data_IF_059386589536
#
_entry.id   IF_059386589536
#
_cell.length_a   1.000
_cell.length_b   1.000
_cell.length_c   1.000
_cell.angle_alpha   90.00
_cell.angle_beta   90.00
_cell.angle_gamma   90.00
#
_symmetry.space_group_name_H-M   'P 1'
#
loop_
_entity.id
_entity.type
_entity.pdbx_description
1 polymer ?
#
# COMPACT_ATOMS: atom_id res chain seq x y z
N UNK A 1 -62.49 -6.21 0.02
CA UNK A 1 -61.50 -7.57 -0.22
C UNK A 1 -60.47 -7.25 -1.25
N UNK A 2 -59.27 -7.21 -0.40
CA UNK A 2 -58.67 -8.31 -0.98
C UNK A 2 -58.41 -8.79 -2.27
N UNK A 3 -57.53 -8.09 -3.30
CA UNK A 3 -56.26 -9.22 -3.63
C UNK A 3 -55.40 -8.62 -4.80
N UNK A 4 -54.21 -8.72 -4.26
CA UNK A 4 -53.36 -8.71 -5.30
C UNK A 4 -53.16 -9.70 -6.69
N UNK A 5 -52.92 -9.18 -8.12
CA UNK A 5 -51.27 -10.00 -8.51
C UNK A 5 -51.06 -9.91 -9.81
N UNK A 6 -50.06 -8.68 -10.06
CA UNK A 6 -48.99 -9.14 -10.96
C UNK A 6 -49.59 -9.72 -12.17
N UNK A 7 -49.04 -8.99 -13.51
CA UNK A 7 -47.62 -9.50 -14.67
C UNK A 7 -47.56 -8.55 -15.68
N UNK A 8 -46.66 -7.78 -15.93
CA UNK A 8 -46.18 -7.46 -17.08
C UNK A 8 -44.97 -7.67 -17.31
N UNK A 9 -44.81 -8.94 -17.87
CA UNK A 9 -43.66 -9.50 -18.65
C UNK A 9 -43.07 -8.44 -19.35
N UNK A 10 -42.10 -7.95 -19.16
CA UNK A 10 -40.93 -7.52 -20.73
C UNK A 10 -39.67 -8.15 -20.32
N UNK A 11 -39.78 -8.98 -21.56
CA UNK A 11 -38.58 -9.66 -22.06
C UNK A 11 -37.55 -8.69 -22.48
N UNK A 12 -36.06 -9.36 -21.66
CA UNK A 12 -34.92 -9.41 -21.75
C UNK A 12 -34.52 -9.00 -23.29
N UNK A 13 -34.11 -7.73 -23.51
CA UNK A 13 -32.90 -7.65 -23.90
C UNK A 13 -32.36 -5.69 -24.31
N UNK A 14 -32.01 -5.24 -23.67
CA UNK A 14 -30.99 -4.16 -22.89
C UNK A 14 -29.28 -4.86 -22.57
N UNK A 15 -28.73 -5.47 -24.05
CA UNK A 15 -26.77 -5.42 -23.57
C UNK A 15 -26.73 -3.52 -23.73
N UNK A 16 -27.22 -3.29 -22.53
CA UNK A 16 -26.31 -2.20 -22.58
C UNK A 16 -24.98 -3.00 -21.50
N UNK A 17 -24.04 -3.09 -22.60
CA UNK A 17 -22.51 -3.42 -22.05
C UNK A 17 -22.29 -2.31 -20.77
N UNK A 18 -21.68 -2.63 -20.10
CA UNK A 18 -21.43 -2.04 -18.91
C UNK A 18 -20.98 -0.53 -19.10
N UNK A 19 -21.45 0.48 -19.52
CA UNK A 19 -21.50 2.12 -19.82
C UNK A 19 -21.42 2.73 -18.05
N UNK A 20 -20.61 2.94 -17.58
CA UNK A 20 -20.54 3.76 -16.47
C UNK A 20 -19.12 3.27 -16.10
N UNK A 21 -18.03 4.15 -16.18
CA UNK A 21 -17.51 5.28 -15.07
C UNK A 21 -16.21 4.83 -14.28
N UNK A 22 -15.06 5.64 -14.05
CA UNK A 22 -14.45 6.62 -14.61
C UNK A 22 -12.71 6.61 -14.03
N UNK A 23 -11.94 7.86 -14.32
CA UNK A 23 -10.64 8.12 -13.32
C UNK A 23 -9.48 8.25 -13.96
N UNK A 24 -8.68 9.68 -14.82
CA UNK A 24 -7.54 9.64 -15.63
C UNK A 24 -6.71 10.58 -14.62
N UNK A 25 -7.81 11.06 -13.87
CA UNK A 25 -6.68 12.72 -12.65
C UNK A 25 -6.07 12.03 -11.88
N UNK A 26 -6.10 10.59 -11.14
CA UNK A 26 -5.19 10.07 -10.34
C UNK A 26 -3.95 9.66 -10.62
N UNK A 27 -3.91 8.81 -11.75
CA UNK A 27 -3.49 7.83 -12.56
C UNK A 27 -2.59 7.96 -13.34
N UNK A 28 -1.75 8.56 -13.87
CA UNK A 28 -0.42 9.14 -14.43
C UNK A 28 0.79 8.61 -13.51
N UNK A 29 0.94 8.72 -12.31
CA UNK A 29 2.06 8.54 -11.49
C UNK A 29 1.50 6.88 -10.86
N UNK A 30 0.60 6.24 -10.36
CA UNK A 30 -0.20 5.00 -10.19
C UNK A 30 0.20 4.15 -11.64
N UNK A 31 0.57 4.43 -12.54
CA UNK A 31 0.28 3.56 -13.99
C UNK A 31 1.86 3.38 -14.21
N UNK A 32 2.66 4.77 -14.14
CA UNK A 32 4.04 4.36 -13.97
C UNK A 32 4.15 3.37 -12.70
N UNK A 33 3.86 3.59 -11.70
CA UNK A 33 4.29 2.34 -10.48
C UNK A 33 3.49 0.95 -11.03
N UNK A 34 2.69 1.14 -11.69
CA UNK A 34 2.13 -0.30 -11.82
C UNK A 34 3.12 -1.07 -13.06
N UNK A 35 3.15 -0.53 -13.91
CA UNK A 35 4.17 -0.58 -15.15
C UNK A 35 5.45 -1.09 -14.51
N UNK A 36 6.28 -0.55 -13.65
CA UNK A 36 7.69 -0.82 -13.06
C UNK A 36 7.30 -2.40 -12.75
N UNK A 37 5.88 -2.52 -11.14
CA UNK A 37 6.00 -3.46 -10.70
C UNK A 37 5.57 -4.98 -11.96
N UNK A 38 4.99 -4.72 -13.01
CA UNK A 38 4.53 -5.46 -13.96
C UNK A 38 5.85 -6.19 -15.04
N UNK A 39 6.95 -5.24 -15.11
CA UNK A 39 8.09 -5.48 -15.74
C UNK A 39 9.11 -5.98 -14.44
N UNK A 40 9.00 -6.04 -13.10
CA UNK A 40 9.83 -6.92 -12.39
C UNK A 40 9.44 -7.88 -12.04
N UNK A 41 10.75 -8.74 -11.33
CA UNK A 41 10.71 -10.61 -11.34
C UNK A 41 9.79 -10.38 -10.24
N UNK A 42 8.93 -11.77 -10.27
CA UNK A 42 7.96 -12.05 -9.18
C UNK A 42 8.54 -12.27 -7.82
N UNK A 43 10.16 -11.94 -7.63
CA UNK A 43 10.79 -12.53 -6.22
C UNK A 43 11.84 -11.03 -6.23
N UNK A 44 11.02 -9.96 -7.55
CA UNK A 44 12.34 -8.58 -7.07
C UNK A 44 11.31 -8.11 -5.59
N UNK A 45 12.09 -8.47 -4.27
CA UNK A 45 10.81 -7.42 -3.37
C UNK A 45 11.45 -6.08 -3.28
N UNK A 46 12.68 -5.93 -3.87
CA UNK A 46 13.70 -4.28 -3.82
C UNK A 46 12.17 -3.35 -4.52
N UNK A 47 11.79 -4.24 -6.22
CA UNK A 47 11.11 -3.01 -6.96
C UNK A 47 9.85 -3.26 -6.18
N UNK A 48 9.03 -4.10 -5.86
CA UNK A 48 7.81 -3.78 -4.62
C UNK A 48 7.95 -3.05 -3.70
N UNK A 49 9.03 -2.91 -2.66
CA UNK A 49 9.16 -2.14 -1.74
C UNK A 49 9.40 -0.74 -2.30
N UNK A 50 10.26 -0.07 -3.52
CA UNK A 50 10.21 1.02 -3.97
C UNK A 50 8.77 1.52 -4.58
N UNK A 51 8.48 0.53 -5.14
CA UNK A 51 6.32 0.64 -5.54
C UNK A 51 6.00 1.69 -4.37
N UNK A 52 5.39 0.50 -3.46
CA UNK A 52 4.80 0.85 -2.13
C UNK A 52 5.54 2.25 -1.73
N UNK A 53 6.72 2.86 -1.68
CA UNK A 53 7.59 3.56 -1.25
C UNK A 53 7.04 4.37 -1.65
N UNK A 54 7.45 4.60 -3.11
CA UNK A 54 6.80 6.11 -4.22
C UNK A 54 5.03 6.23 -4.46
N UNK A 55 4.08 5.24 -3.72
CA UNK A 55 2.93 5.40 -3.90
C UNK A 55 2.68 6.18 -2.74
N UNK A 56 2.83 5.99 -1.72
CA UNK A 56 2.93 6.09 -0.01
C UNK A 56 3.76 7.96 -0.60
N UNK A 57 4.66 8.12 -0.60
CA UNK A 57 5.23 9.45 -1.20
C UNK A 57 4.16 10.24 -1.84
N UNK A 58 4.16 9.87 -2.70
CA UNK A 58 3.35 10.80 -4.03
C UNK A 58 1.32 11.23 -3.33
N UNK A 59 0.97 10.70 -2.36
CA UNK A 59 -0.14 10.51 -2.41
C UNK A 59 -1.03 9.10 -3.02
N UNK A 60 -0.37 8.74 -4.08
CA UNK A 60 -0.40 7.96 -5.27
C UNK A 60 -2.40 6.53 -4.54
N UNK A 61 -1.96 5.44 -5.13
CA UNK A 61 -2.76 4.52 -4.69
C UNK A 61 -2.19 3.92 -3.22
N UNK A 62 -2.83 4.15 -2.06
CA UNK A 62 -2.44 3.54 -1.19
C UNK A 62 -2.84 2.36 -0.86
N UNK A 63 -3.92 1.69 -1.60
CA UNK A 63 -4.23 0.03 -1.53
C UNK A 63 -3.34 -0.24 -2.33
N UNK A 64 -2.80 -0.10 -3.12
CA UNK A 64 -1.42 -0.93 -4.22
C UNK A 64 -0.58 -0.52 -3.16
N UNK A 65 0.04 0.52 -2.68
CA UNK A 65 0.89 0.57 -1.76
C UNK A 65 1.31 -0.25 -0.30
N UNK A 66 -0.30 -0.88 0.06
CA UNK A 66 -0.31 -1.80 0.87
C UNK A 66 0.15 -3.07 0.23
N UNK A 67 -0.68 -3.77 -0.97
CA UNK A 67 -0.53 -4.94 -1.52
C UNK A 67 1.05 -5.25 -1.85
N UNK A 68 1.99 -3.95 -2.58
CA UNK A 68 2.88 -4.06 -2.97
C UNK A 68 4.00 -4.57 -1.38
N UNK A 69 4.00 -3.92 -0.53
CA UNK A 69 4.93 -3.84 0.48
C UNK A 69 4.43 -5.57 1.23
N UNK A 70 3.19 -5.62 1.17
CA UNK A 70 2.87 -7.26 1.93
C UNK A 70 3.02 -7.98 0.88
N UNK A 71 3.78 -7.84 -0.39
CA UNK A 71 4.20 -9.04 -1.47
C UNK A 71 5.92 -8.98 -1.09
N UNK A 72 6.14 -7.69 -0.93
CA UNK A 72 7.62 -7.55 -0.93
C UNK A 72 8.36 -8.32 0.43
N UNK A 73 7.80 -8.20 1.73
CA UNK A 73 7.65 -8.51 3.04
C UNK A 73 7.59 -10.37 3.07
N UNK A 74 6.65 -10.78 2.20
CA UNK A 74 6.45 -12.20 1.69
C UNK A 74 7.24 -12.82 1.14
N UNK A 75 8.57 -11.86 0.30
CA UNK A 75 9.49 -12.18 -0.23
C UNK A 75 10.76 -12.15 0.37
N UNK A 76 10.94 -10.83 1.26
CA UNK A 76 12.07 -10.42 1.99
C UNK A 76 11.73 -10.11 3.21
N UNK A 77 11.51 -10.55 4.30
CA UNK A 77 11.16 -9.51 5.37
C UNK A 77 12.62 -9.17 5.38
N UNK A 78 12.77 -7.78 5.61
CA UNK A 78 14.13 -7.16 6.22
C UNK A 78 13.90 -5.33 6.83
N UNK A 79 14.73 -5.01 7.11
CA UNK A 79 14.01 -3.96 7.58
C UNK A 79 14.31 -2.81 6.37
N UNK A 80 14.38 -2.62 5.43
CA UNK A 80 13.64 -2.08 4.38
C UNK A 80 12.62 -2.17 4.43
N UNK A 81 12.02 -3.18 3.97
CA UNK A 81 10.47 -3.81 3.84
C UNK A 81 9.99 -3.16 4.84
N UNK A 82 9.93 -3.48 6.35
CA UNK A 82 9.40 -3.37 7.43
C UNK A 82 9.37 -1.63 7.74
N UNK A 83 10.44 -0.47 7.45
CA UNK A 83 10.30 0.46 8.13
C UNK A 83 9.28 1.02 6.58
N UNK A 84 8.99 0.76 5.30
CA UNK A 84 8.31 1.07 4.28
C UNK A 84 6.49 0.32 4.87
N UNK A 85 6.44 -0.45 5.68
CA UNK A 85 5.41 -0.78 5.98
C UNK A 85 4.93 0.32 7.28
N UNK A 86 6.36 0.78 8.03
CA UNK A 86 5.87 1.29 8.84
C UNK A 86 4.96 3.24 8.20
N UNK A 87 6.05 3.21 7.42
CA UNK A 87 5.74 4.95 6.30
C UNK A 87 4.42 4.64 6.23
N UNK A 88 3.76 4.01 5.79
CA UNK A 88 2.59 3.38 5.17
C UNK A 88 1.61 3.36 6.24
N UNK A 89 1.67 2.97 7.91
CA UNK A 89 0.47 3.13 8.91
C UNK A 89 0.53 4.40 9.36
N UNK A 90 1.67 5.02 9.06
CA UNK A 90 1.77 6.56 9.29
C UNK A 90 1.10 7.34 8.75
N UNK A 91 0.98 7.13 7.54
CA UNK A 91 0.43 7.67 6.46
C UNK A 91 -1.22 7.47 6.42
N UNK A 92 -1.37 6.85 7.00
CA UNK A 92 -2.75 6.62 6.64
C UNK A 92 -3.15 6.76 8.66
N UNK A 93 -2.18 6.98 9.77
CA UNK A 93 -3.06 7.93 10.80
C UNK A 93 -2.62 7.01 12.24
N UNK A 94 -2.16 5.56 11.47
CA UNK A 94 -1.39 4.54 12.82
C UNK A 94 -0.20 4.69 14.05
N UNK A 95 -0.10 5.81 13.69
CA UNK A 95 1.17 6.10 14.80
C UNK A 95 1.94 4.97 15.35
N UNK A 96 0.81 4.71 16.44
CA UNK A 96 1.62 3.39 17.12
C UNK A 96 1.84 1.79 16.13
N UNK A 97 1.24 2.18 15.36
CA UNK A 97 1.96 0.90 14.44
C UNK A 97 2.80 0.82 13.53
N UNK A 98 2.80 2.35 13.02
CA UNK A 98 3.94 2.85 12.50
C UNK A 98 5.28 2.65 13.55
N UNK A 99 5.49 3.23 14.82
CA UNK A 99 6.12 2.96 15.71
C UNK A 99 6.62 2.08 15.88
N UNK A 100 6.05 0.96 16.43
CA UNK A 100 6.53 -0.46 16.09
C UNK A 100 7.42 -1.13 15.30
N UNK A 101 6.61 -0.85 13.99
CA UNK A 101 7.51 -1.26 12.84
C UNK A 101 8.76 -0.82 12.60
N UNK A 102 8.95 0.63 13.17
CA UNK A 102 10.59 1.27 12.77
C UNK A 102 11.36 0.54 13.74
N UNK A 103 10.68 0.27 15.28
CA UNK A 103 11.62 -0.76 15.87
C UNK A 103 11.71 -2.11 15.50
N UNK A 104 10.99 -2.77 15.16
CA UNK A 104 11.26 -4.15 14.71
C UNK A 104 12.34 -3.74 13.43
N UNK A 105 12.10 -2.48 11.85
CA UNK A 105 12.94 -2.61 11.36
C UNK A 105 14.61 -2.38 11.81
N UNK A 106 14.54 -1.48 13.05
CA UNK A 106 16.00 -1.36 13.64
C UNK A 106 16.60 -2.57 14.05
N UNK A 107 15.52 -3.79 14.73
CA UNK A 107 15.88 -4.77 15.53
C UNK A 107 16.22 -6.15 14.27
N UNK A 108 15.35 -6.10 13.61
CA UNK A 108 15.91 -7.13 12.34
C UNK A 108 17.04 -7.09 11.77
N UNK A 109 17.62 -8.11 11.41
CA UNK A 109 19.31 -8.55 11.12
C UNK A 109 19.86 -6.90 11.20
N UNK A 110 20.42 -7.08 12.69
CA UNK A 110 20.67 -5.56 13.08
C UNK A 110 22.36 -5.43 12.63
N UNK A 111 23.41 -6.28 12.12
CA UNK A 111 24.41 -6.49 11.06
C UNK A 111 24.40 -6.03 9.81
N UNK A 112 23.05 -6.13 9.00
CA UNK A 112 23.04 -6.04 7.72
C UNK A 112 22.14 -4.18 7.67
N UNK A 113 22.00 -3.67 8.63
CA UNK A 113 21.71 -2.47 8.33
C UNK A 113 23.15 -1.45 8.78
N UNK A 114 23.17 -0.62 7.28
CA UNK A 114 23.76 0.59 7.15
C UNK A 114 24.15 1.69 8.26
N UNK A 115 24.84 2.26 8.50
CA UNK A 115 24.87 3.45 9.65
C UNK A 115 23.53 4.70 9.15
N UNK A 116 23.54 4.34 7.88
CA UNK A 116 22.26 5.55 7.52
C UNK A 116 20.90 5.18 7.72
N UNK A 117 20.30 4.03 7.37
CA UNK A 117 19.39 3.40 7.31
C UNK A 117 19.14 3.12 8.76
N UNK A 118 19.92 2.96 9.88
CA UNK A 118 19.84 3.01 11.65
C UNK A 118 19.88 4.59 12.00
N UNK A 119 20.64 5.60 11.30
CA UNK A 119 20.23 6.78 11.72
C UNK A 119 18.98 7.32 11.32
N UNK A 120 18.18 7.04 10.47
CA UNK A 120 16.63 7.59 9.49
C UNK A 120 16.29 6.65 10.61
N UNK A 121 15.93 5.49 10.96
CA UNK A 121 15.22 4.74 11.62
C UNK A 121 14.73 5.01 13.23
N UNK A 122 16.32 5.55 14.01
CA UNK A 122 16.17 5.78 15.00
C UNK A 122 15.93 7.47 15.16
N UNK A 123 15.63 8.20 14.02
CA UNK A 123 15.09 9.58 13.77
C UNK A 123 13.45 9.57 14.04
N UNK A 124 12.87 8.67 13.40
CA UNK A 124 11.92 8.26 12.86
C UNK A 124 10.97 7.76 14.45
N UNK A 125 11.84 6.34 14.77
CA UNK A 125 11.51 6.26 16.43
C UNK A 125 11.16 7.65 17.33
N UNK A 126 12.55 8.63 17.60
CA UNK A 126 11.99 9.71 18.27
C UNK A 126 11.05 10.41 17.90
N UNK A 127 11.14 10.76 16.56
CA UNK A 127 9.75 11.63 16.39
C UNK A 127 8.32 10.56 16.55
N UNK A 128 8.05 9.62 16.62
CA UNK A 128 6.80 9.20 16.71
C UNK A 128 6.53 8.63 17.68
N UNK A 129 7.84 8.24 18.90
CA UNK A 129 7.38 8.22 20.50
C UNK A 129 7.13 9.27 21.00
N UNK A 130 7.53 10.10 20.65
CA UNK A 130 7.13 11.86 21.10
C UNK A 130 5.57 12.11 20.78
N UNK A 131 5.40 11.80 19.82
CA UNK A 131 3.78 11.90 19.44
C UNK A 131 2.81 11.26 20.34
N UNK A 132 3.62 10.06 20.71
CA UNK A 132 1.93 9.12 21.36
C UNK A 132 2.23 9.22 22.92
N UNK A 133 2.94 10.34 23.55
CA UNK A 133 3.38 10.70 24.76
C UNK A 133 2.28 11.99 25.07
#
# INVERSE_FOLDING_TARGET
>A
MKTLFISLFISVFAMNVFAEIPEESKNSESAKLVKMVKEADVNDWETYTKAALYSINWNADLELAKEWIDHAIALDKNHKTLEVLGDYYLRIGEHSQALNLYMKALEINVTEIDKIAKDRLQRKIKVYAKILK
#
